data_IF_083848522164
#
_entry.id   IF_083848522164
#
_cell.length_a   1.000
_cell.length_b   1.000
_cell.length_c   1.000
_cell.angle_alpha   90.00
_cell.angle_beta   90.00
_cell.angle_gamma   90.00
#
_symmetry.space_group_name_H-M   'P 1'
#
loop_
_entity.id
_entity.type
_entity.pdbx_description
1 polymer ?
#
# COMPACT_ATOMS: atom_id res chain seq x y z
N UNK A 1 11.95 -31.38 -55.17
CA UNK A 1 11.56 -31.00 -56.65
C UNK A 1 10.25 -32.17 -56.76
N UNK A 2 9.57 -32.55 -57.50
CA UNK A 2 8.49 -31.41 -56.85
C UNK A 2 6.57 -32.10 -56.37
N UNK A 3 5.85 -31.34 -56.25
CA UNK A 3 4.88 -31.02 -56.99
C UNK A 3 3.48 -30.52 -56.56
N UNK A 4 2.81 -29.47 -56.82
CA UNK A 4 1.87 -28.56 -56.62
C UNK A 4 0.47 -29.27 -56.76
N UNK A 5 -0.48 -28.82 -56.69
CA UNK A 5 -2.01 -29.21 -56.96
C UNK A 5 -2.38 -27.98 -56.82
N UNK A 6 -2.65 -27.03 -57.40
CA UNK A 6 -4.03 -25.69 -57.68
C UNK A 6 -5.72 -26.69 -57.79
N UNK A 7 -6.42 -26.05 -57.06
CA UNK A 7 -7.66 -26.01 -57.79
C UNK A 7 -8.29 -24.89 -57.00
N UNK A 8 -9.02 -23.81 -57.70
CA UNK A 8 -10.06 -23.42 -58.21
C UNK A 8 -11.32 -22.80 -57.63
N UNK A 9 -11.39 -22.05 -58.38
CA UNK A 9 -12.73 -20.99 -58.34
C UNK A 9 -14.02 -20.99 -58.43
N UNK A 10 -14.91 -21.09 -57.71
CA UNK A 10 -16.47 -21.38 -57.59
C UNK A 10 -17.36 -19.95 -57.12
N UNK A 11 -18.13 -19.57 -57.82
CA UNK A 11 -18.79 -18.20 -57.35
C UNK A 11 -19.56 -17.73 -56.82
N UNK A 12 -19.88 -16.53 -56.40
CA UNK A 12 -20.57 -15.75 -55.54
C UNK A 12 -22.49 -15.91 -56.00
N UNK A 13 -23.49 -16.25 -54.77
CA UNK A 13 -24.73 -15.64 -55.31
C UNK A 13 -25.41 -14.64 -54.53
N UNK A 14 -25.62 -13.59 -54.32
CA UNK A 14 -26.47 -12.71 -53.97
C UNK A 14 -28.04 -12.93 -54.36
N UNK A 15 -28.99 -13.04 -53.14
CA UNK A 15 -29.71 -11.63 -53.74
C UNK A 15 -30.25 -11.45 -52.35
N UNK A 16 -30.66 -9.99 -52.35
CA UNK A 16 -31.82 -9.56 -52.60
C UNK A 16 -32.23 -8.40 -51.45
N UNK A 17 -32.58 -7.31 -51.51
CA UNK A 17 -32.80 -6.23 -50.46
C UNK A 17 -34.58 -6.34 -49.96
N UNK A 18 -35.10 -6.11 -48.86
CA UNK A 18 -36.08 -5.50 -48.47
C UNK A 18 -36.12 -4.73 -47.31
N UNK A 19 -37.07 -3.28 -47.29
CA UNK A 19 -37.49 -3.13 -47.10
C UNK A 19 -37.12 -2.41 -45.00
N UNK A 20 -36.60 -1.61 -45.33
CA UNK A 20 -37.30 -0.20 -43.90
C UNK A 20 -38.17 -0.19 -43.25
N UNK A 21 -38.30 -0.48 -41.90
CA UNK A 21 -39.62 0.55 -41.58
C UNK A 21 -39.05 1.66 -40.27
N UNK A 22 -39.80 2.37 -40.61
CA UNK A 22 -39.80 3.70 -39.62
C UNK A 22 -39.37 3.91 -38.00
N UNK A 23 -38.24 4.62 -37.80
CA UNK A 23 -37.68 4.80 -36.26
C UNK A 23 -39.44 5.34 -35.45
N UNK A 24 -39.65 4.73 -34.35
CA UNK A 24 -40.64 5.61 -33.37
C UNK A 24 -39.53 6.47 -32.70
N UNK A 25 -39.46 7.34 -32.70
CA UNK A 25 -38.83 7.77 -31.42
C UNK A 25 -39.27 7.48 -29.72
N UNK A 26 -38.74 7.06 -29.10
CA UNK A 26 -39.15 6.59 -27.93
C UNK A 26 -38.40 7.62 -26.87
N UNK A 27 -39.49 8.32 -26.13
CA UNK A 27 -38.99 9.25 -25.02
C UNK A 27 -38.19 8.57 -23.92
N UNK A 28 -36.92 8.81 -23.72
CA UNK A 28 -36.02 8.87 -22.59
C UNK A 28 -36.09 9.55 -21.67
N UNK A 29 -37.29 9.19 -20.65
CA UNK A 29 -36.99 9.67 -19.19
C UNK A 29 -35.64 9.62 -18.54
N UNK A 30 -35.58 10.44 -17.73
CA UNK A 30 -34.21 10.57 -16.78
C UNK A 30 -33.84 9.31 -16.26
N UNK A 31 -32.45 9.25 -16.36
CA UNK A 31 -32.27 7.98 -15.97
C UNK A 31 -31.53 7.58 -14.80
N UNK A 32 -31.59 6.50 -14.20
CA UNK A 32 -31.58 6.80 -12.37
C UNK A 32 -29.81 7.55 -11.94
N UNK A 33 -29.78 8.76 -11.47
CA UNK A 33 -28.56 9.32 -11.10
C UNK A 33 -27.50 8.09 -10.52
N UNK A 34 -26.39 8.34 -11.16
CA UNK A 34 -25.58 7.07 -10.10
C UNK A 34 -25.09 7.70 -9.54
N UNK A 35 -25.06 7.22 -8.28
CA UNK A 35 -24.67 7.43 -6.77
C UNK A 35 -23.46 7.09 -6.79
N UNK A 36 -22.00 8.48 -6.72
CA UNK A 36 -20.84 8.28 -6.56
C UNK A 36 -20.18 7.47 -5.04
N UNK A 37 -19.24 6.49 -5.62
CA UNK A 37 -19.09 5.67 -4.07
C UNK A 37 -18.29 6.55 -2.91
N UNK A 38 -19.07 6.86 -1.92
CA UNK A 38 -18.36 7.94 -0.92
C UNK A 38 -18.33 7.02 0.12
N UNK A 39 -16.98 6.72 0.14
CA UNK A 39 -16.50 6.80 1.68
C UNK A 39 -17.07 7.03 2.81
N UNK A 40 -17.98 6.49 3.91
CA UNK A 40 -18.08 6.23 5.18
C UNK A 40 -17.80 7.79 5.82
N UNK A 41 -17.98 8.49 5.06
CA UNK A 41 -18.16 10.30 6.29
C UNK A 41 -19.59 10.21 7.36
N UNK A 42 -19.04 10.20 8.40
CA UNK A 42 -20.05 10.66 9.65
C UNK A 42 -20.87 11.80 9.55
N UNK A 43 -22.06 11.88 9.69
CA UNK A 43 -23.16 12.75 9.41
C UNK A 43 -22.58 14.06 9.53
N UNK A 44 -21.64 14.74 10.07
CA UNK A 44 -20.27 15.64 10.40
C UNK A 44 -19.26 15.94 9.82
N UNK A 45 -18.65 15.06 8.60
CA UNK A 45 -17.79 15.78 8.37
C UNK A 45 -16.17 15.37 8.68
N UNK A 46 -16.44 14.82 10.35
CA UNK A 46 -15.15 14.54 10.23
C UNK A 46 -14.73 13.01 10.43
N UNK A 47 -13.73 13.14 10.09
CA UNK A 47 -12.38 11.78 9.98
C UNK A 47 -12.58 11.34 11.20
N UNK A 48 -12.99 10.47 11.08
CA UNK A 48 -13.16 9.74 12.79
C UNK A 48 -11.80 9.50 13.75
N UNK A 49 -11.69 10.06 14.79
CA UNK A 49 -10.41 10.57 15.11
C UNK A 49 -9.35 9.28 15.34
N UNK A 50 -8.75 9.44 14.64
CA UNK A 50 -7.33 8.28 14.29
C UNK A 50 -6.93 7.92 15.67
N UNK A 51 -6.93 6.46 16.14
CA UNK A 51 -6.72 5.80 17.43
C UNK A 51 -5.34 5.55 16.79
N UNK A 52 -4.63 6.27 17.99
CA UNK A 52 -3.18 5.73 17.85
C UNK A 52 -2.60 5.31 19.44
N UNK A 53 -1.45 4.17 19.22
CA UNK A 53 -0.35 3.18 20.26
C UNK A 53 -0.96 4.86 21.63
N UNK A 54 -0.14 5.56 21.21
CA UNK A 54 -0.05 6.66 22.31
C UNK A 54 -0.99 7.20 23.05
N UNK A 55 -2.29 7.17 22.14
CA UNK A 55 -4.19 7.37 23.27
C UNK A 55 -3.88 6.30 24.34
N UNK A 56 -3.26 5.24 24.52
CA UNK A 56 -3.64 4.40 25.56
C UNK A 56 -2.29 4.37 26.07
N UNK A 57 -1.53 5.74 26.37
CA UNK A 57 0.09 5.61 27.15
C UNK A 57 1.41 4.90 26.70
N UNK A 58 1.18 3.91 26.28
CA UNK A 58 2.42 3.65 24.78
C UNK A 58 2.87 4.49 23.99
N UNK A 59 4.07 3.71 24.50
CA UNK A 59 5.49 4.81 23.54
C UNK A 59 6.29 3.53 23.00
N UNK A 60 6.73 3.87 21.65
CA UNK A 60 7.41 3.54 20.70
C UNK A 60 8.66 3.43 20.80
N UNK A 61 10.04 2.81 20.86
CA UNK A 61 11.04 3.70 21.02
C UNK A 61 11.56 4.72 21.74
N UNK A 62 12.42 5.80 21.30
CA UNK A 62 12.99 6.57 22.01
C UNK A 62 12.95 8.12 21.34
N UNK A 63 13.00 7.72 19.44
CA UNK A 63 13.18 8.97 19.10
C UNK A 63 11.69 9.69 19.28
N UNK A 64 11.85 11.09 18.88
CA UNK A 64 10.88 12.40 18.79
C UNK A 64 10.08 11.70 17.36
N UNK A 65 8.68 11.17 17.43
CA UNK A 65 7.94 11.62 16.29
C UNK A 65 8.11 12.97 15.68
N UNK A 66 7.52 13.07 14.41
CA UNK A 66 6.93 14.29 13.85
C UNK A 66 5.77 14.74 14.12
N UNK A 67 5.51 15.80 12.88
CA UNK A 67 3.95 16.75 13.68
C UNK A 67 2.76 15.78 13.72
N UNK A 68 2.82 14.79 12.85
CA UNK A 68 1.67 14.28 12.37
C UNK A 68 1.75 12.79 12.82
N UNK A 69 3.05 12.64 13.47
CA UNK A 69 3.31 11.07 13.25
C UNK A 69 3.12 9.94 12.21
N UNK A 70 3.51 9.98 10.97
CA UNK A 70 2.80 9.24 9.45
C UNK A 70 3.77 9.83 8.60
N UNK A 71 3.86 9.03 7.92
CA UNK A 71 4.84 8.82 6.43
C UNK A 71 4.44 10.61 5.81
N UNK A 72 3.49 10.90 5.92
CA UNK A 72 3.35 12.34 5.44
C UNK A 72 3.93 13.91 6.20
N UNK A 73 4.70 13.39 7.32
CA UNK A 73 5.70 14.32 7.98
C UNK A 73 6.85 14.32 7.13
N UNK A 74 7.37 13.57 5.98
CA UNK A 74 8.46 13.84 5.01
C UNK A 74 7.83 14.87 3.89
N UNK A 75 8.81 16.22 3.56
CA UNK A 75 7.87 16.75 3.09
C UNK A 75 7.51 16.46 1.46
N UNK A 76 6.38 16.71 0.96
CA UNK A 76 6.07 16.56 -0.15
C UNK A 76 4.93 15.10 -0.46
N UNK A 77 5.44 14.35 0.52
CA UNK A 77 4.62 12.91 0.58
C UNK A 77 3.00 13.53 1.03
N UNK A 78 2.37 12.72 0.26
CA UNK A 78 0.87 12.21 0.01
C UNK A 78 0.01 10.69 0.09
N UNK A 79 -0.81 10.73 0.68
CA UNK A 79 -1.40 8.89 0.62
C UNK A 79 -2.77 9.18 0.41
N UNK A 80 -3.49 8.18 -0.43
CA UNK A 80 -4.73 8.22 -0.75
C UNK A 80 -5.25 7.10 -0.69
N UNK A 81 -6.39 7.34 -0.55
CA UNK A 81 -7.02 5.86 -0.50
C UNK A 81 -8.94 5.83 -1.10
N UNK A 82 -9.00 4.45 -2.29
CA UNK A 82 -10.23 4.25 -2.20
C UNK A 82 -10.39 2.66 -1.54
N UNK A 83 -11.53 2.62 -0.72
CA UNK A 83 -12.16 2.07 0.04
C UNK A 83 -13.27 0.69 -1.12
N UNK A 84 -13.51 -0.36 -1.44
CA UNK A 84 -14.33 -0.89 -1.21
C UNK A 84 -14.61 -1.93 -0.52
N UNK A 85 -16.00 -1.72 0.19
CA UNK A 85 -16.69 -1.99 1.57
C UNK A 85 -18.22 -2.52 1.21
N UNK A 86 -18.51 -3.83 1.07
CA UNK A 86 -19.71 -4.41 0.64
C UNK A 86 -20.18 -5.34 1.36
N UNK A 87 -20.16 -5.30 2.50
CA UNK A 87 -20.72 -6.77 3.45
C UNK A 87 -21.41 -7.17 2.92
N UNK A 88 -22.68 -7.06 2.34
CA UNK A 88 -23.37 -8.38 1.28
C UNK A 88 -23.53 -9.09 0.46
N UNK A 89 -22.20 -8.23 -0.60
CA UNK A 89 -21.15 -9.38 -0.96
C UNK A 89 -19.88 -9.95 -0.80
N UNK A 90 -19.67 -9.68 0.68
CA UNK A 90 -18.32 -10.31 0.94
C UNK A 90 -17.04 -9.32 0.20
N UNK A 91 -17.36 -8.35 -0.29
CA UNK A 91 -16.29 -7.46 0.34
C UNK A 91 -15.71 -6.56 0.94
N UNK A 92 -14.43 -6.56 0.45
CA UNK A 92 -13.07 -5.77 1.84
C UNK A 92 -12.23 -5.57 1.07
N UNK A 93 -12.10 -4.63 0.43
CA UNK A 93 -10.70 -4.46 -0.31
C UNK A 93 -10.71 -3.14 -0.77
N UNK A 94 -9.10 -2.49 -1.38
CA UNK A 94 -8.98 -1.00 -1.60
C UNK A 94 -7.87 -0.53 -2.29
N UNK A 95 -7.72 0.26 -2.69
CA UNK A 95 -6.69 0.87 -3.18
C UNK A 95 -5.66 2.18 -1.82
N UNK A 96 -4.63 1.37 -1.98
CA UNK A 96 -3.83 2.98 -1.43
C UNK A 96 -3.13 3.39 -2.26
N UNK A 97 -2.48 4.38 -2.47
CA UNK A 97 -1.66 5.24 -3.12
C UNK A 97 -1.18 6.38 -2.46
N UNK A 98 0.34 5.70 -2.42
CA UNK A 98 1.76 6.94 -1.94
C UNK A 98 1.84 7.85 -2.89
N UNK A 99 2.06 8.96 -2.80
CA UNK A 99 2.62 9.71 -3.62
C UNK A 99 3.79 10.39 -3.09
N UNK A 100 5.45 10.08 -3.38
CA UNK A 100 5.91 10.47 -2.58
C UNK A 100 6.84 11.64 -2.46
N UNK A 101 6.64 12.42 -4.00
CA UNK A 101 7.08 13.91 -4.08
C UNK A 101 5.99 14.47 -5.22
N UNK A 102 6.35 15.73 -5.45
CA UNK A 102 5.48 16.90 -6.10
C UNK A 102 6.26 16.44 -7.01
N UNK A 103 5.28 16.80 -8.54
CA UNK A 103 5.49 16.97 -9.95
C UNK A 103 5.63 15.36 -10.25
N UNK A 104 6.45 15.18 -11.83
CA UNK A 104 6.18 14.04 -12.82
C UNK A 104 7.89 13.00 -11.90
N UNK A 105 7.35 12.01 -11.48
CA UNK A 105 8.20 11.49 -11.46
C UNK A 105 9.02 10.18 -12.31
N UNK A 106 8.18 10.44 -13.03
CA UNK A 106 8.58 9.98 -14.40
C UNK A 106 9.65 10.68 -15.05
N UNK A 107 9.89 12.15 -14.84
CA UNK A 107 10.87 12.69 -15.35
C UNK A 107 11.77 13.26 -14.72
N UNK A 108 11.61 13.48 -13.36
CA UNK A 108 12.59 13.22 -12.44
C UNK A 108 12.49 12.13 -11.06
N UNK A 109 12.98 11.11 -11.36
CA UNK A 109 13.11 9.74 -10.80
C UNK A 109 13.60 10.17 -9.09
N UNK A 110 12.77 9.05 -8.27
CA UNK A 110 13.37 9.42 -6.53
C UNK A 110 14.54 8.23 -6.50
N UNK A 111 15.59 8.61 -5.88
CA UNK A 111 16.99 7.53 -5.65
C UNK A 111 15.75 6.31 -4.32
N UNK A 112 15.84 5.15 -5.33
CA UNK A 112 15.07 4.00 -4.39
C UNK A 112 15.41 2.73 -3.70
N UNK A 113 15.46 2.39 -2.94
CA UNK A 113 15.92 0.74 -2.54
C UNK A 113 14.61 -0.19 -2.00
N UNK A 114 14.69 -1.36 -2.24
CA UNK A 114 13.87 -2.36 -2.04
C UNK A 114 14.21 -3.69 -1.16
N UNK A 115 13.87 -4.60 -0.16
CA UNK A 115 14.28 -5.19 0.31
C UNK A 115 12.98 -6.62 0.46
N UNK A 116 13.22 -7.57 -0.03
CA UNK A 116 12.37 -8.65 -0.39
C UNK A 116 13.26 -9.71 1.80
N UNK A 117 12.15 -10.12 2.37
CA UNK A 117 12.31 -10.25 3.92
C UNK A 117 12.57 -12.48 3.65
N UNK A 118 10.72 -12.41 3.21
CA UNK A 118 10.03 -13.61 2.47
C UNK A 118 9.57 -12.90 1.66
N UNK A 119 9.64 -13.93 0.62
CA UNK A 119 8.92 -13.63 -0.85
C UNK A 119 7.53 -14.64 -1.40
N UNK A 120 7.07 -14.68 -0.19
CA UNK A 120 5.26 -15.13 -0.98
C UNK A 120 4.19 -14.02 -1.36
N UNK A 121 4.55 -13.10 -1.91
CA UNK A 121 4.28 -11.72 -2.46
C UNK A 121 4.50 -11.92 -4.34
N UNK A 122 2.81 -11.02 -4.89
CA UNK A 122 3.15 -10.91 -6.14
C UNK A 122 3.24 -9.72 -6.83
N UNK A 123 3.94 -9.12 -5.86
CA UNK A 123 4.87 -7.50 -5.74
C UNK A 123 5.17 -7.05 -6.92
N UNK A 124 4.90 -5.96 -7.95
CA UNK A 124 5.77 -5.65 -8.95
C UNK A 124 6.10 -4.60 -8.97
N UNK A 125 6.91 -4.66 -10.36
CA UNK A 125 8.02 -3.17 -10.58
C UNK A 125 9.68 -2.90 -9.37
N UNK A 126 9.45 -3.88 -8.66
CA UNK A 126 10.76 -3.84 -7.62
C UNK A 126 11.77 -4.37 -8.43
N UNK A 127 12.01 -5.28 -9.36
CA UNK A 127 13.33 -5.62 -10.35
C UNK A 127 13.59 -4.64 -11.24
N UNK A 128 13.07 -3.13 -11.42
CA UNK A 128 13.87 -2.32 -11.84
C UNK A 128 14.37 -1.28 -10.60
N UNK A 129 13.50 -1.50 -9.73
CA UNK A 129 13.75 -0.76 -8.47
C UNK A 129 14.95 -0.85 -8.23
N UNK A 130 15.60 -2.53 -7.88
CA UNK A 130 16.58 -3.28 -7.17
C UNK A 130 17.51 -3.12 -8.26
N UNK A 131 17.30 -2.92 -9.64
CA UNK A 131 18.64 -2.69 -10.48
C UNK A 131 18.95 -1.75 -10.66
N UNK A 132 18.20 -0.78 -10.97
CA UNK A 132 18.41 0.98 -11.19
C UNK A 132 18.65 1.99 -10.05
N UNK A 133 18.08 1.64 -9.03
CA UNK A 133 18.16 1.93 -8.06
C UNK A 133 17.10 3.57 -7.94
N UNK A 134 15.85 3.46 -8.23
CA UNK A 134 14.87 4.72 -8.44
C UNK A 134 13.72 3.99 -9.17
N UNK A 135 12.52 4.90 -8.83
CA UNK A 135 11.58 5.12 -8.54
C UNK A 135 10.57 6.07 -9.20
N UNK A 136 9.86 5.29 -10.49
CA UNK A 136 9.57 6.67 -11.30
C UNK A 136 8.11 6.31 -11.44
N UNK A 137 7.08 6.18 -10.83
CA UNK A 137 5.89 6.22 -10.52
C UNK A 137 5.47 6.40 -9.17
N UNK A 138 4.08 6.90 -8.45
CA UNK A 138 3.61 7.04 -7.38
C UNK A 138 3.28 5.25 -7.16
N UNK A 139 3.44 4.61 -5.34
CA UNK A 139 3.27 3.67 -5.64
C UNK A 139 1.81 3.06 -5.10
N UNK A 140 1.52 2.01 -5.54
CA UNK A 140 0.20 1.66 -5.26
C UNK A 140 0.31 0.50 -4.55
N UNK A 141 -0.48 0.46 -3.18
CA UNK A 141 -1.24 -0.49 -2.72
C UNK A 141 -2.46 -1.46 -3.03
N UNK A 142 -2.93 -2.85 -2.42
CA UNK A 142 -3.94 -3.56 -3.03
C UNK A 142 -4.06 -5.16 -2.73
N UNK A 143 -5.20 -5.43 -2.78
CA UNK A 143 -5.42 -6.73 -2.36
C UNK A 143 -5.01 -7.70 -3.67
N UNK A 144 -4.17 -9.04 -2.80
CA UNK A 144 -3.67 -9.84 -3.92
C UNK A 144 -4.44 -10.06 -5.28
N UNK A 145 -5.68 -9.83 -5.16
CA UNK A 145 -6.11 -10.41 -6.62
C UNK A 145 -6.30 -9.40 -7.78
N UNK A 146 -6.16 -7.95 -7.07
CA UNK A 146 -6.14 -6.67 -8.00
C UNK A 146 -4.54 -6.10 -8.64
N UNK A 147 -3.56 -6.66 -8.06
CA UNK A 147 -2.07 -5.78 -8.11
C UNK A 147 -2.19 -6.12 -9.67
N UNK A 148 -2.46 -6.88 -10.91
CA UNK A 148 -1.95 -6.65 -12.03
C UNK A 148 -3.32 -6.30 -13.07
N UNK A 149 -4.22 -5.82 -12.55
CA UNK A 149 -5.68 -4.70 -13.06
C UNK A 149 -4.73 -3.39 -12.57
N UNK A 150 -4.53 -3.06 -11.79
CA UNK A 150 -3.71 -1.82 -11.02
C UNK A 150 -2.11 -1.46 -11.55
N UNK A 151 -1.66 -2.99 -11.78
CA UNK A 151 -0.97 -2.58 -12.65
C UNK A 151 -0.72 -1.74 -13.99
N UNK A 152 -1.61 -2.42 -14.80
CA UNK A 152 -2.01 -2.11 -16.21
C UNK A 152 -2.64 -0.46 -16.14
N UNK A 153 -3.61 -0.64 -15.05
CA UNK A 153 -4.18 1.24 -14.82
C UNK A 153 -2.79 2.28 -14.69
N UNK A 154 -2.28 1.86 -13.65
CA UNK A 154 -1.10 2.87 -13.56
C UNK A 154 -0.38 3.10 -14.50
N UNK A 155 -0.03 1.56 -15.55
CA UNK A 155 0.80 2.38 -16.46
C UNK A 155 0.24 3.02 -17.64
N UNK A 156 -1.46 2.71 -17.74
CA UNK A 156 -1.95 3.85 -18.80
C UNK A 156 -2.49 4.88 -18.01
N UNK A 157 -2.67 5.02 -16.87
CA UNK A 157 -1.93 6.61 -16.41
C UNK A 157 -0.82 7.24 -16.56
N UNK A 158 0.28 6.76 -16.64
CA UNK A 158 1.55 7.36 -16.90
C UNK A 158 1.44 7.44 -18.18
N UNK A 159 0.82 6.75 -18.97
CA UNK A 159 1.14 7.28 -20.29
C UNK A 159 -0.40 8.33 -20.56
N UNK A 160 -0.87 8.33 -20.24
CA UNK A 160 -1.89 9.75 -20.24
C UNK A 160 -1.64 11.07 -19.61
N UNK A 161 -0.54 10.99 -18.85
CA UNK A 161 0.05 11.64 -18.04
C UNK A 161 1.32 12.49 -18.91
N UNK A 162 1.43 11.77 -19.54
CA UNK A 162 3.26 11.50 -20.55
C UNK A 162 3.18 10.85 -21.31
N UNK A 163 2.66 11.74 -22.50
CA UNK A 163 2.78 10.99 -23.77
C UNK A 163 4.20 10.88 -24.81
N UNK A 164 5.46 10.98 -24.06
CA UNK A 164 6.51 10.54 -24.43
C UNK A 164 6.48 8.83 -23.98
N UNK A 165 5.69 8.44 -23.25
CA UNK A 165 6.28 6.87 -22.78
C UNK A 165 5.30 6.17 -24.16
N UNK A 166 6.10 5.34 -24.23
CA UNK A 166 6.17 3.95 -25.34
C UNK A 166 5.85 4.40 -26.79
N UNK A 167 6.23 6.07 -27.27
CA UNK A 167 6.28 6.85 -28.13
C UNK A 167 8.04 7.00 -28.99
N UNK A 168 8.37 7.98 -28.04
CA UNK A 168 9.39 8.79 -28.29
C UNK A 168 10.26 8.66 -26.82
N UNK A 169 10.22 7.82 -26.39
CA UNK A 169 10.83 7.39 -24.53
C UNK A 169 10.51 5.79 -24.97
N UNK A 170 11.33 5.43 -23.94
CA UNK A 170 10.92 3.75 -23.40
C UNK A 170 9.42 3.80 -22.43
N UNK A 171 9.64 2.55 -21.66
CA UNK A 171 8.22 2.61 -21.20
C UNK A 171 8.49 2.83 -19.91
N UNK A 172 7.54 2.82 -18.74
CA UNK A 172 7.29 3.30 -17.39
C UNK A 172 7.45 1.83 -16.60
N UNK A 173 8.17 2.05 -15.15
CA UNK A 173 7.76 0.76 -14.47
C UNK A 173 7.04 1.34 -13.09
N UNK A 174 5.65 0.97 -13.36
CA UNK A 174 4.84 1.14 -12.10
C UNK A 174 5.00 -0.18 -11.34
N UNK A 175 5.02 0.73 -9.68
CA UNK A 175 5.08 0.18 -8.62
C UNK A 175 3.88 -0.27 -7.89
N UNK A 176 3.48 -1.77 -7.76
CA UNK A 176 2.44 -1.99 -7.04
C UNK A 176 2.21 -3.34 -6.02
N UNK A 177 2.25 -2.94 -5.02
CA UNK A 177 2.94 -3.62 -3.84
C UNK A 177 1.37 -4.31 -2.88
N UNK A 178 0.98 -5.79 -2.57
CA UNK A 178 -0.09 -6.77 -2.20
C UNK A 178 -0.04 -7.31 -0.81
N UNK A 179 -0.96 -7.28 -0.57
CA UNK A 179 -1.09 -8.47 0.76
C UNK A 179 -2.03 -8.84 0.37
N UNK A 180 -2.76 -10.56 0.75
CA UNK A 180 -3.64 -11.12 0.67
C UNK A 180 -4.86 -10.85 1.76
N UNK A 181 -5.57 -10.20 1.20
CA UNK A 181 -7.00 -10.29 1.93
C UNK A 181 -7.88 -11.19 1.91
N UNK A 182 -8.11 -12.43 1.21
CA UNK A 182 -8.93 -13.40 1.31
C UNK A 182 -9.48 -13.54 2.09
N UNK A 183 -9.25 -13.38 3.33
CA UNK A 183 -9.75 -13.97 4.87
C UNK A 183 -11.20 -13.14 4.97
N UNK A 184 -11.45 -11.97 4.59
CA UNK A 184 -12.25 -10.98 5.00
C UNK A 184 -12.77 -10.92 3.48
N UNK A 185 -12.26 -10.73 2.54
CA UNK A 185 -12.55 -10.11 1.32
C UNK A 185 -12.78 -11.30 0.28
N UNK A 186 -13.64 -11.42 -0.31
CA UNK A 186 -14.04 -12.27 -1.68
C UNK A 186 -13.13 -12.24 -3.17
N UNK A 187 -11.80 -12.51 -2.88
CA UNK A 187 -11.20 -11.93 -3.95
C UNK A 187 -11.66 -12.55 -5.20
N UNK A 188 -12.39 -13.07 -5.09
CA UNK A 188 -13.05 -13.86 -6.85
C UNK A 188 -13.81 -12.87 -7.52
N UNK A 189 -14.78 -12.45 -6.78
CA UNK A 189 -15.57 -11.28 -7.24
C UNK A 189 -15.00 -9.67 -6.74
N UNK A 190 -14.47 -9.64 -6.30
CA UNK A 190 -13.33 -8.21 -5.92
C UNK A 190 -13.22 -7.70 -7.61
N UNK A 191 -13.19 -6.27 -7.77
CA UNK A 191 -13.02 -5.94 -9.28
C UNK A 191 -12.71 -4.30 -8.64
N UNK A 192 -10.93 -4.64 -8.93
CA UNK A 192 -10.02 -3.11 -9.21
C UNK A 192 -9.71 -2.64 -9.99
N UNK A 193 -10.08 -1.50 -10.61
CA UNK A 193 -9.41 -1.10 -11.96
C UNK A 193 -9.20 0.33 -11.96
N UNK A 194 -9.00 1.07 -13.09
CA UNK A 194 -8.33 2.43 -13.34
C UNK A 194 -9.36 3.41 -11.99
N UNK A 195 -11.01 3.64 -12.42
CA UNK A 195 -11.54 4.08 -11.46
C UNK A 195 -11.29 4.32 -9.50
N UNK A 196 -10.83 3.18 -9.48
CA UNK A 196 -10.16 2.84 -7.84
C UNK A 196 -9.46 3.63 -8.09
N UNK A 197 -8.36 3.68 -8.93
CA UNK A 197 -6.71 4.22 -8.98
C UNK A 197 -7.08 5.32 -8.76
N UNK A 198 -7.84 6.38 -9.43
CA UNK A 198 -7.90 7.48 -9.72
C UNK A 198 -9.12 8.29 -8.80
N UNK A 199 -9.40 8.09 -8.13
CA UNK A 199 -10.25 7.90 -6.82
C UNK A 199 -9.33 7.79 -5.38
N UNK A 200 -8.38 6.68 -5.14
CA UNK A 200 -6.80 7.05 -4.47
C UNK A 200 -6.32 8.05 -4.67
N UNK A 201 -6.39 8.59 -5.92
CA UNK A 201 -5.49 9.73 -6.24
C UNK A 201 -5.93 10.92 -6.35
N UNK A 202 -7.49 11.17 -6.43
CA UNK A 202 -7.93 12.19 -6.13
C UNK A 202 -8.14 12.69 -4.48
N UNK A 203 -8.19 11.50 -3.70
CA UNK A 203 -8.25 11.63 -1.85
C UNK A 203 -6.74 12.01 -1.49
N UNK A 204 -5.82 12.06 -2.43
CA UNK A 204 -4.44 11.89 -1.93
C UNK A 204 -4.22 13.07 -0.94
N UNK A 205 -3.88 13.06 0.38
CA UNK A 205 -3.54 14.48 1.25
C UNK A 205 -2.44 14.35 1.95
N UNK A 206 -2.05 15.39 2.84
CA UNK A 206 -0.92 14.43 3.98
C UNK A 206 -1.77 14.25 5.09
N UNK A 207 -3.17 14.36 5.44
CA UNK A 207 -4.10 14.00 6.40
C UNK A 207 -4.80 12.56 5.69
N UNK A 208 -4.36 11.66 6.17
CA UNK A 208 -5.34 10.29 5.45
C UNK A 208 -5.78 9.30 6.34
N UNK A 209 -6.54 8.24 6.66
CA UNK A 209 -7.23 7.36 7.45
C UNK A 209 -5.98 6.33 7.15
N UNK A 210 -6.14 5.72 8.63
CA UNK A 210 -5.55 4.48 8.55
C UNK A 210 -6.43 2.79 9.23
N UNK A 211 -6.34 2.08 9.57
CA UNK A 211 -7.14 0.92 9.91
C UNK A 211 -7.50 0.29 8.22
N UNK A 212 -8.69 -0.16 8.70
CA UNK A 212 -9.16 -0.58 7.93
C UNK A 212 -9.64 0.12 6.31
N UNK A 213 -9.08 0.92 5.83
CA UNK A 213 -8.83 2.01 4.49
C UNK A 213 -8.06 1.13 3.26
N UNK A 214 -8.76 1.78 2.13
CA UNK A 214 -7.92 1.59 1.27
C UNK A 214 -7.51 0.19 1.20
N UNK A 215 -6.27 -0.35 0.28
CA UNK A 215 -5.63 -1.34 0.51
C UNK A 215 -5.42 -2.48 1.94
N UNK A 216 -5.87 -1.61 2.84
CA UNK A 216 -6.09 -2.16 4.21
C UNK A 216 -7.40 -2.70 4.56
N UNK A 217 -8.44 -2.57 3.91
CA UNK A 217 -9.75 -3.08 4.16
C UNK A 217 -9.63 -4.23 4.29
N UNK A 218 -9.27 -5.56 4.00
CA UNK A 218 -9.40 -6.95 3.88
C UNK A 218 -8.62 -7.32 4.81
N UNK A 219 -7.56 -6.33 5.27
CA UNK A 219 -6.59 -7.31 6.08
C UNK A 219 -6.43 -7.43 7.35
N UNK A 220 -6.19 -9.11 7.98
CA UNK A 220 -6.14 -9.00 8.97
C UNK A 220 -4.30 -9.30 9.91
N UNK A 221 -3.89 -9.08 11.09
CA UNK A 221 -2.84 -8.77 11.68
C UNK A 221 -3.14 -9.48 12.94
N UNK A 222 -2.15 -10.34 13.00
CA UNK A 222 -2.12 -10.91 14.58
C UNK A 222 -3.15 -11.92 14.58
N UNK A 223 -3.93 -12.40 13.71
CA UNK A 223 -5.47 -12.86 13.92
C UNK A 223 -6.52 -11.58 14.24
N UNK A 224 -6.41 -10.32 14.23
CA UNK A 224 -7.06 -9.34 14.29
C UNK A 224 -7.19 -8.53 12.96
N UNK A 225 -8.31 -7.56 13.63
CA UNK A 225 -8.31 -6.53 12.03
C UNK A 225 -6.81 -5.55 12.33
N UNK A 226 -6.06 -5.89 11.36
CA UNK A 226 -5.26 -5.42 10.40
C UNK A 226 -5.43 -4.17 9.63
N UNK A 227 -4.30 -3.62 8.86
CA UNK A 227 -4.84 -2.73 7.70
C UNK A 227 -3.41 -1.90 7.78
N UNK A 228 -4.21 -0.32 7.08
CA UNK A 228 -3.05 0.47 7.24
C UNK A 228 -2.54 1.26 8.41
N UNK A 229 -1.33 1.46 8.33
CA UNK A 229 -1.04 2.01 9.36
C UNK A 229 0.61 2.94 9.41
N UNK A 230 0.61 3.93 10.18
CA UNK A 230 1.94 4.81 9.76
C UNK A 230 2.59 5.63 11.44
N UNK A 231 3.82 6.21 10.61
CA UNK A 231 4.43 6.61 11.75
C UNK A 231 5.58 7.53 11.27
N UNK A 232 6.11 8.25 11.90
CA UNK A 232 7.45 9.24 11.59
C UNK A 232 8.67 9.34 12.65
N UNK A 233 9.74 9.69 12.38
CA UNK A 233 10.55 9.66 13.76
C UNK A 233 11.24 10.64 12.85
N UNK A 234 11.83 12.41 13.74
CA UNK A 234 12.63 13.30 13.27
C UNK A 234 14.22 12.37 13.99
N UNK A 235 15.23 12.54 12.96
CA UNK A 235 16.01 12.02 13.16
C UNK A 235 17.42 13.23 12.59
N UNK A 236 18.02 13.19 14.47
CA UNK A 236 19.32 14.13 13.97
C UNK A 236 20.39 13.26 13.93
N UNK A 237 20.99 13.89 12.73
CA UNK A 237 22.76 13.56 12.30
C UNK A 237 23.07 14.62 11.73
N UNK A 238 24.28 14.69 11.50
CA UNK A 238 25.50 15.35 10.97
C UNK A 238 25.12 16.96 11.10
N UNK A 239 24.32 17.03 12.27
CA UNK A 239 24.23 19.01 12.59
C UNK A 239 23.06 19.35 11.64
N UNK A 240 22.61 18.07 11.06
CA UNK A 240 20.94 18.42 10.36
C UNK A 240 19.49 17.62 10.93
N UNK A 241 18.20 18.20 10.87
CA UNK A 241 17.49 17.14 11.18
C UNK A 241 16.90 16.51 9.92
N UNK A 242 16.51 15.54 9.87
CA UNK A 242 15.89 14.94 8.67
C UNK A 242 14.45 13.94 9.53
N UNK A 243 13.60 13.59 8.51
CA UNK A 243 12.71 12.86 8.55
C UNK A 243 12.37 11.79 8.40
N UNK A 244 12.28 11.04 8.86
CA UNK A 244 12.00 9.30 8.47
C UNK A 244 10.31 8.97 8.53
N UNK A 245 9.79 8.74 7.54
CA UNK A 245 8.24 8.12 7.86
C UNK A 245 8.07 7.03 7.48
N UNK A 246 7.24 5.91 7.63
CA UNK A 246 6.61 4.61 7.54
C UNK A 246 5.15 4.41 7.35
N UNK A 247 4.87 4.03 6.43
CA UNK A 247 3.61 3.22 5.98
C UNK A 247 3.17 2.13 6.24
N UNK A 248 2.54 1.13 6.70
CA UNK A 248 2.39 -0.37 6.34
C UNK A 248 1.08 -0.86 5.97
N UNK A 249 1.17 -1.89 5.13
CA UNK A 249 0.04 -2.29 4.86
C UNK A 249 -0.09 -3.82 5.76
N UNK A 250 -0.30 -4.53 6.66
CA UNK A 250 -0.59 -5.10 7.91
C UNK A 250 -1.49 -6.14 7.68
N UNK A 251 -0.37 -7.32 7.72
CA UNK A 251 -1.69 -8.70 7.42
C UNK A 251 -0.72 -10.24 7.39
N UNK A 252 -0.53 -9.81 8.55
CA UNK A 252 0.27 -11.11 9.38
C UNK A 252 0.55 -11.27 10.30
N UNK A 253 1.02 -12.61 10.83
CA UNK A 253 1.25 -12.91 12.52
C UNK A 253 0.13 -13.30 13.50
N UNK A 254 0.53 -14.45 14.41
CA UNK A 254 -0.51 -15.18 15.03
C UNK A 254 -0.60 -14.88 16.18
N UNK A 255 -2.13 -14.79 17.26
CA UNK A 255 -2.19 -13.80 17.78
C UNK A 255 -1.34 -14.00 19.49
N UNK A 256 -0.72 -15.43 19.56
CA UNK A 256 -0.07 -15.49 20.42
C UNK A 256 1.03 -15.06 20.95
N UNK A 257 1.71 -14.76 19.69
CA UNK A 257 2.83 -13.52 19.34
C UNK A 257 3.12 -12.25 19.24
N UNK A 258 2.07 -12.16 19.79
CA UNK A 258 1.93 -10.49 19.60
C UNK A 258 2.92 -9.88 20.77
N UNK A 259 3.41 -9.01 20.38
CA UNK A 259 3.60 -8.22 21.37
C UNK A 259 3.90 -6.20 21.27
N UNK A 260 3.46 -5.85 22.25
CA UNK A 260 2.92 -4.86 22.18
C UNK A 260 3.85 -3.60 22.95
N UNK A 261 4.38 -2.88 22.27
CA UNK A 261 5.36 -1.79 22.66
C UNK A 261 6.16 -2.67 23.95
N UNK A 262 7.22 -3.82 23.54
CA UNK A 262 7.93 -4.43 24.50
C UNK A 262 7.21 -5.62 25.66
N UNK A 263 5.53 -5.41 25.33
CA UNK A 263 4.97 -5.86 26.57
C UNK A 263 4.35 -7.28 25.95
N UNK A 264 4.72 -8.91 25.93
CA UNK A 264 3.78 -10.13 25.46
C UNK A 264 2.51 -9.79 26.03
N UNK A 265 1.69 -9.46 24.86
CA UNK A 265 0.22 -9.64 25.62
C UNK A 265 -0.32 -10.83 24.59
N UNK A 266 0.18 -11.35 23.35
CA UNK A 266 -0.34 -12.47 23.00
C UNK A 266 -1.55 -13.79 23.31
N UNK A 267 -0.88 -13.95 24.42
CA UNK A 267 -1.55 -15.08 25.23
C UNK A 267 -2.90 -14.87 26.09
N UNK A 268 -2.61 -13.62 27.11
CA UNK A 268 -3.82 -12.75 27.31
C UNK A 268 -5.00 -12.14 26.54
N UNK A 269 -5.04 -11.83 24.73
CA UNK A 269 -5.65 -11.97 24.02
C UNK A 269 -6.41 -12.73 23.89
N UNK A 270 -5.47 -14.02 23.51
CA UNK A 270 -6.54 -15.44 23.06
C UNK A 270 -6.81 -15.82 24.17
N UNK A 271 -6.74 -15.85 25.34
CA UNK A 271 -7.80 -15.85 26.26
C UNK A 271 -9.00 -15.37 26.55
N UNK A 272 -8.90 -13.71 26.36
CA UNK A 272 -10.40 -13.17 25.87
C UNK A 272 -10.84 -13.69 24.90
N UNK A 273 -10.27 -13.65 23.93
CA UNK A 273 -11.28 -13.93 22.44
C UNK A 273 -11.73 -15.03 22.51
N UNK A 274 -11.85 -16.38 23.48
CA UNK A 274 -12.04 -17.53 23.18
C UNK A 274 -12.15 -18.18 21.55
N UNK A 275 -10.73 -17.38 20.81
CA UNK A 275 -10.27 -17.42 19.49
C UNK A 275 -10.19 -19.10 19.30
N UNK A 276 -11.08 -20.21 18.59
CA UNK A 276 -10.81 -21.59 18.01
C UNK A 276 -9.30 -20.85 17.09
N UNK A 277 -8.01 -21.53 17.75
CA UNK A 277 -6.63 -21.71 17.84
C UNK A 277 -7.18 -22.09 16.16
N UNK A 278 -6.66 -21.39 15.22
CA UNK A 278 -6.38 -21.35 13.98
C UNK A 278 -4.59 -21.87 13.73
N UNK A 279 -4.99 -23.03 13.94
CA UNK A 279 -3.53 -23.54 14.32
C UNK A 279 -3.03 -23.72 12.57
N UNK A 280 -3.00 -22.57 12.14
CA UNK A 280 -2.91 -21.95 10.78
C UNK A 280 -1.27 -21.37 10.93
N UNK A 281 -0.21 -21.49 10.28
CA UNK A 281 1.02 -21.09 10.54
C UNK A 281 0.68 -19.45 9.85
N UNK A 282 2.09 -18.69 9.87
CA UNK A 282 1.78 -17.19 9.83
C UNK A 282 1.73 -17.35 8.67
N UNK A 283 0.56 -16.83 7.48
CA UNK A 283 0.82 -16.98 5.78
C UNK A 283 0.17 -15.52 5.45
N UNK A 284 0.86 -14.75 6.14
CA UNK A 284 0.32 -13.66 6.27
C UNK A 284 1.25 -12.94 5.14
N UNK A 285 1.31 -11.57 5.03
CA UNK A 285 2.07 -10.70 4.45
C UNK A 285 2.21 -9.15 4.86
N UNK A 286 3.54 -8.05 4.69
CA UNK A 286 3.41 -7.33 5.20
C UNK A 286 3.98 -6.48 3.93
N UNK A 287 3.05 -5.24 3.50
CA UNK A 287 4.01 -4.06 2.66
C UNK A 287 4.52 -3.04 3.66
N UNK A 288 5.84 -2.51 3.17
CA UNK A 288 6.30 -1.45 3.76
C UNK A 288 6.71 -0.62 3.20
N UNK A 289 6.25 1.10 2.84
CA UNK A 289 6.94 2.17 2.47
C UNK A 289 7.53 3.04 3.49
N UNK A 290 8.58 3.28 3.46
CA UNK A 290 9.72 4.40 3.77
C UNK A 290 9.98 5.69 2.81
N UNK A 291 9.96 6.67 3.46
CA UNK A 291 10.19 7.79 2.82
C UNK A 291 10.70 8.69 3.88
N UNK A 292 12.42 9.58 3.41
CA UNK A 292 12.72 9.94 3.55
C UNK A 292 13.28 11.37 2.76
N UNK A 293 13.54 12.56 3.25
CA UNK A 293 14.12 13.68 3.08
C UNK A 293 15.62 13.94 3.19
N UNK A 294 16.34 12.82 4.00
CA UNK A 294 17.87 12.80 3.74
C UNK A 294 18.25 12.02 2.90
N UNK A 295 19.51 12.60 2.38
CA UNK A 295 19.97 12.20 0.85
C UNK A 295 20.48 11.16 0.80
N UNK A 296 19.91 9.97 0.33
CA UNK A 296 20.36 8.43 0.50
C UNK A 296 20.35 7.91 -0.58
N UNK A 297 21.76 7.35 -1.29
CA UNK A 297 21.80 6.53 -2.53
C UNK A 297 20.63 5.06 -2.69
N UNK A 298 20.51 4.44 -3.69
CA UNK A 298 20.15 3.49 -3.80
C UNK A 298 20.43 2.09 -3.06
N UNK A 299 21.39 2.24 -2.57
CA UNK A 299 22.44 1.24 -2.00
C UNK A 299 21.82 1.26 -0.04
N UNK A 300 21.98 2.34 -0.10
CA UNK A 300 22.00 2.97 1.18
C UNK A 300 20.33 2.65 1.39
N UNK A 301 18.94 2.92 1.00
CA UNK A 301 17.66 3.07 0.62
C UNK A 301 17.65 1.35 0.71
N UNK A 302 18.30 0.18 0.09
CA UNK A 302 18.20 -1.25 0.36
C UNK A 302 18.30 -1.41 1.82
N UNK A 303 19.30 -1.01 1.94
CA UNK A 303 19.69 -1.30 3.44
C UNK A 303 18.94 -0.64 4.27
N UNK A 304 18.53 0.26 4.42
CA UNK A 304 17.40 1.21 5.07
C UNK A 304 15.72 0.17 5.17
N UNK A 305 15.77 -0.34 3.76
CA UNK A 305 15.09 -0.99 3.99
C UNK A 305 14.90 -2.46 4.23
N UNK A 306 15.77 -2.94 4.56
CA UNK A 306 16.28 -4.23 5.20
C UNK A 306 16.08 -3.82 7.15
N UNK A 307 16.31 -2.71 7.14
CA UNK A 307 16.26 -2.51 9.23
C UNK A 307 14.68 -2.01 9.21
N UNK A 308 13.53 -2.13 8.43
CA UNK A 308 12.52 -2.32 8.53
C UNK A 308 11.76 -3.21 9.13
N UNK A 309 12.31 -4.56 8.96
CA UNK A 309 12.06 -5.96 9.24
C UNK A 309 12.36 -6.00 10.76
N UNK A 310 13.49 -4.89 11.46
CA UNK A 310 13.23 -5.31 13.13
C UNK A 310 12.36 -4.48 13.61
N UNK A 311 11.69 -3.49 13.08
CA UNK A 311 10.43 -3.22 13.47
C UNK A 311 9.13 -4.41 13.72
N UNK A 312 9.02 -5.10 12.13
CA UNK A 312 8.40 -6.70 12.30
C UNK A 312 8.56 -7.35 13.19
N UNK A 313 9.41 -7.87 14.03
CA UNK A 313 10.57 -8.92 14.92
C UNK A 313 9.49 -8.41 15.76
N UNK A 314 10.29 -6.84 16.21
CA UNK A 314 9.54 -6.25 17.68
C UNK A 314 8.34 -6.22 18.36
N UNK A 315 7.15 -6.80 16.70
CA UNK A 315 6.07 -7.13 16.80
C UNK A 315 5.61 -8.45 17.77
N UNK A 316 6.66 -9.33 17.12
CA UNK A 316 6.48 -10.60 17.95
C UNK A 316 6.23 -11.52 16.69
N UNK A 317 6.53 -10.84 15.50
CA UNK A 317 6.55 -11.93 14.16
C UNK A 317 7.74 -12.62 14.01
N UNK A 318 7.69 -13.65 13.56
CA UNK A 318 9.23 -14.71 13.08
C UNK A 318 9.08 -14.60 11.51
N UNK A 319 8.26 -14.21 10.28
CA UNK A 319 8.22 -14.21 9.54
C UNK A 319 7.83 -15.39 8.88
N UNK A 320 6.76 -15.95 8.96
CA UNK A 320 6.42 -17.86 8.52
C UNK A 320 6.86 -17.30 6.76
N UNK A 321 6.92 -18.79 6.59
CA UNK A 321 7.13 -19.37 4.87
C UNK A 321 6.09 -18.78 3.93
N UNK A 322 4.85 -19.07 4.55
CA UNK A 322 3.84 -18.15 3.93
C UNK A 322 3.56 -16.68 3.35
N UNK A 323 4.19 -16.27 4.16
CA UNK A 323 4.70 -14.73 3.61
C UNK A 323 5.27 -13.63 2.98
N UNK A 324 4.44 -12.78 2.67
CA UNK A 324 5.37 -11.95 1.38
C UNK A 324 5.19 -10.54 2.23
N UNK A 325 7.24 -10.57 2.74
CA UNK A 325 7.69 -9.16 3.64
C UNK A 325 8.39 -8.50 2.67
N UNK A 326 7.67 -7.61 2.64
CA UNK A 326 8.58 -6.43 1.42
C UNK A 326 8.10 -5.00 1.80
N UNK A 327 9.65 -4.50 1.54
CA UNK A 327 9.81 -2.96 2.05
C UNK A 327 10.45 -2.33 0.91
N UNK A 328 9.79 -1.24 0.80
CA UNK A 328 10.42 -0.05 -0.58
C UNK A 328 10.68 0.98 0.56
N UNK A 329 12.13 1.76 0.47
CA UNK A 329 12.46 2.92 1.29
C UNK A 329 12.76 4.11 -0.38
N UNK A 330 12.88 5.14 -0.05
CA UNK A 330 12.69 6.31 -1.00
C UNK A 330 13.73 7.23 -0.12
N UNK A 331 14.03 8.12 -0.90
CA UNK A 331 14.51 9.97 -1.21
C UNK A 331 14.02 10.87 -1.55
N UNK A 332 13.44 11.56 -1.07
CA UNK A 332 12.56 12.72 -1.48
C UNK A 332 14.10 13.86 -1.80
N UNK A 333 14.86 13.90 -1.48
CA UNK A 333 16.21 14.54 -1.45
C UNK A 333 17.24 14.47 -2.63
N UNK A 334 16.83 13.37 -3.44
CA UNK A 334 17.74 12.87 -4.59
C UNK A 334 17.00 12.53 -5.50
N UNK A 335 17.03 13.60 -6.53
CA UNK A 335 15.95 13.54 -7.79
C UNK A 335 17.15 13.34 -8.96
N UNK A 336 16.50 12.28 -9.84
CA UNK A 336 17.56 11.78 -10.81
C UNK A 336 16.70 11.95 -11.96
N UNK A 337 17.39 12.85 -13.32
CA UNK A 337 16.27 13.69 -14.24
C UNK A 337 16.38 12.28 -15.34
N UNK A 338 15.07 12.18 -16.06
CA UNK A 338 14.54 11.21 -17.07
C UNK A 338 15.77 10.93 -18.08
N UNK A 339 15.90 12.61 -19.01
CA UNK A 339 16.86 12.63 -19.52
C UNK A 339 18.45 13.15 -19.37
N UNK A 340 19.02 12.58 -20.22
CA UNK A 340 20.86 13.34 -19.50
C UNK A 340 20.95 14.87 -19.32
N UNK A 341 21.25 15.01 -18.78
CA UNK A 341 21.20 16.81 -18.20
C UNK A 341 22.50 17.50 -19.48
N UNK A 342 22.93 18.13 -19.62
CA UNK A 342 23.94 18.88 -20.50
C UNK A 342 25.52 18.53 -19.68
N UNK A 343 26.38 17.86 -20.86
CA UNK A 343 27.54 16.93 -20.14
C UNK A 343 27.39 15.35 -19.46
N UNK A 344 26.16 14.85 -19.41
CA UNK A 344 25.83 13.33 -18.98
C UNK A 344 26.16 12.82 -17.88
N UNK A 345 26.75 14.01 -17.29
CA UNK A 345 26.81 13.53 -15.56
C UNK A 345 26.05 14.17 -14.82
N UNK A 346 25.28 13.40 -14.02
CA UNK A 346 24.33 13.68 -12.53
C UNK A 346 24.92 13.58 -11.14
N UNK A 347 25.29 14.38 -10.61
CA UNK A 347 25.61 14.64 -9.51
C UNK A 347 24.51 14.80 -8.27
N UNK A 348 24.80 13.73 -7.11
CA UNK A 348 24.14 13.79 -6.00
C UNK A 348 24.78 13.45 -5.03
N UNK A 349 24.12 14.25 -4.02
CA UNK A 349 24.64 14.54 -2.65
C UNK A 349 24.48 13.46 -1.95
N UNK A 350 25.34 12.23 -1.12
CA UNK A 350 24.95 11.70 -0.51
C UNK A 350 25.25 11.62 0.66
N UNK A 351 24.68 11.20 1.88
CA UNK A 351 24.71 10.93 3.75
C UNK A 351 25.80 9.92 3.35
N UNK A 352 27.13 10.85 4.47
CA UNK A 352 28.26 9.36 4.71
C UNK A 352 27.71 8.13 5.26
N UNK A 353 28.28 7.35 5.31
CA UNK A 353 27.85 6.01 6.24
C UNK A 353 27.90 6.35 8.05
N UNK A 354 28.94 7.07 8.03
CA UNK A 354 29.29 7.20 9.33
C UNK A 354 28.52 7.51 10.45
N UNK A 355 27.18 8.47 9.52
CA UNK A 355 26.15 8.95 9.94
C UNK A 355 24.47 8.09 9.47
N UNK A 356 24.49 7.29 9.13
CA UNK A 356 23.48 6.36 8.46
C UNK A 356 22.48 5.50 10.01
N UNK A 357 22.93 5.72 10.65
CA UNK A 357 23.01 4.66 11.93
C UNK A 357 21.11 5.15 12.89
N UNK A 358 21.32 6.43 13.31
CA UNK A 358 19.87 7.08 13.70
C UNK A 358 19.05 6.78 12.29
N UNK A 359 19.31 6.86 11.02
CA UNK A 359 18.11 6.88 10.39
C UNK A 359 17.72 4.72 10.57
N UNK A 360 18.67 4.03 10.68
CA UNK A 360 18.46 2.95 10.95
C UNK A 360 17.03 2.63 12.17
N UNK A 361 17.67 2.97 13.06
CA UNK A 361 17.00 3.22 14.19
C UNK A 361 15.56 3.62 14.03
N UNK A 362 15.10 4.99 13.28
CA UNK A 362 14.35 5.28 12.87
C UNK A 362 13.43 4.17 12.45
N UNK A 363 14.25 3.69 11.35
CA UNK A 363 13.12 2.33 10.40
C UNK A 363 12.57 1.45 11.63
N UNK A 364 13.54 1.21 12.06
CA UNK A 364 12.81 0.19 13.06
C UNK A 364 11.54 0.50 13.94
N UNK A 365 11.87 1.50 14.45
CA UNK A 365 10.81 2.17 15.69
C UNK A 365 9.79 3.18 15.11
N UNK A 366 9.73 3.15 13.95
CA UNK A 366 8.84 4.11 13.12
C UNK A 366 7.79 2.57 12.47
N UNK A 367 8.44 1.68 11.93
CA UNK A 367 7.58 0.34 11.40
C UNK A 367 7.02 -0.14 12.88
N UNK A 368 7.58 -0.45 13.72
CA UNK A 368 7.02 -1.39 15.14
C UNK A 368 5.82 -0.41 15.23
N UNK A 369 5.94 1.03 15.10
CA UNK A 369 4.76 1.99 15.74
C UNK A 369 3.59 2.00 15.04
N UNK A 370 3.83 1.89 13.35
CA UNK A 370 2.82 1.86 12.21
C UNK A 370 2.08 0.49 12.16
N UNK A 371 2.95 -0.44 12.51
CA UNK A 371 2.51 -2.04 13.23
C UNK A 371 1.03 -1.77 14.07
N UNK A 372 1.66 -1.11 14.78
CA UNK A 372 0.84 -0.99 16.16
C UNK A 372 -0.48 0.13 16.04
N UNK A 373 -0.22 0.89 15.18
CA UNK A 373 -1.08 2.06 14.54
C UNK A 373 -2.30 1.27 14.06
N UNK A 374 -1.74 0.40 12.81
CA UNK A 374 -2.53 -0.41 11.70
C UNK A 374 -3.44 -0.77 12.96
N UNK A 375 -3.02 -1.85 14.03
CA UNK A 375 -3.82 -2.80 14.48
C UNK A 375 -4.94 -2.15 15.77
N UNK A 376 -4.82 -0.57 16.13
CA UNK A 376 -5.47 -0.24 17.34
C UNK A 376 -6.56 0.93 16.35
N UNK A 377 -6.35 1.31 14.89
CA UNK A 377 -6.80 2.03 14.52
C UNK A 377 -8.30 1.29 13.37
N UNK A 378 -7.84 0.14 14.04
CA UNK A 378 -8.73 -0.89 13.45
C UNK A 378 -10.34 -0.47 14.30
N UNK A 379 -11.42 -0.86 12.84
CA UNK A 379 -12.88 -0.94 13.68
C UNK A 379 -12.82 -1.98 14.93
N UNK A 380 -14.09 -1.65 15.91
CA UNK A 380 -14.28 -2.38 16.59
C UNK A 380 -14.19 -4.10 15.98
N UNK A 381 -15.49 -4.53 15.31
CA UNK A 381 -15.38 -5.88 14.67
C UNK A 381 -15.79 -5.68 12.66
N UNK A 382 -14.86 -6.07 12.47
CA UNK A 382 -15.04 -6.61 10.44
C UNK A 382 -15.76 -7.75 10.57
N UNK A 383 -16.88 -7.72 9.63
CA UNK A 383 -17.09 -9.23 9.12
C UNK A 383 -16.78 -9.03 7.90
N UNK A 384 -16.78 -10.00 7.14
CA UNK A 384 -16.13 -10.22 6.07
C UNK A 384 -16.96 -11.26 5.17
N UNK A 385 -16.28 -11.97 4.48
CA UNK A 385 -16.86 -12.92 3.77
C UNK A 385 -17.41 -14.50 4.24
N UNK A 386 -18.48 -15.13 4.02
CA UNK A 386 -18.33 -16.36 4.72
C UNK A 386 -18.75 -16.30 6.13
N UNK A 387 -19.24 -14.96 6.43
CA UNK A 387 -19.08 -14.91 8.16
C UNK A 387 -17.71 -14.59 8.76
N UNK A 388 -16.41 -14.69 8.04
CA UNK A 388 -15.41 -14.63 8.54
C UNK A 388 -15.28 -13.27 9.43
N UNK A 389 -14.71 -12.79 10.46
CA UNK A 389 -14.51 -11.63 11.24
C UNK A 389 -13.43 -11.70 11.81
N UNK A 390 -12.91 -10.34 12.43
CA UNK A 390 -11.77 -10.21 13.05
C UNK A 390 -11.82 -8.68 13.68
N UNK A 391 -11.83 -8.84 15.20
CA UNK A 391 -12.22 -8.00 16.31
C UNK A 391 -10.67 -7.30 15.97
N UNK A 392 -10.88 -5.75 16.47
CA UNK A 392 -10.24 -4.19 16.42
C UNK A 392 -9.16 -4.74 18.02
N UNK A 393 -8.27 -4.34 17.96
CA UNK A 393 -7.37 -4.24 19.38
C UNK A 393 -7.61 -3.15 20.11
N UNK A 394 -8.24 -2.17 19.74
CA UNK A 394 -8.37 -1.02 20.79
C UNK A 394 -9.03 -1.59 21.73
N UNK A 395 -10.20 -2.22 21.62
CA UNK A 395 -11.34 -2.56 22.59
C UNK A 395 -10.70 -3.68 23.33
N UNK A 396 -9.73 -4.55 22.92
CA UNK A 396 -9.48 -5.73 24.05
C UNK A 396 -8.04 -5.13 24.51
N UNK A 397 -7.50 -3.84 24.52
CA UNK A 397 -6.95 -3.11 25.32
C UNK A 397 -7.43 -2.70 26.37
N UNK A 398 -8.71 -2.13 26.14
CA UNK A 398 -9.44 -1.89 27.22
C UNK A 398 -10.23 -2.65 28.08
N UNK A 399 -10.65 -4.29 27.87
CA UNK A 399 -10.61 -4.93 28.36
C UNK A 399 -9.56 -5.43 29.25
N UNK A 400 -8.27 -5.32 28.71
CA UNK A 400 -7.13 -5.77 29.95
C UNK A 400 -7.08 -4.63 30.34
N UNK A 401 -7.57 -3.43 30.67
CA UNK A 401 -7.14 -2.69 31.49
C UNK A 401 -5.76 -1.43 31.14
N UNK A 402 -5.28 -2.04 29.86
CA UNK A 402 -4.17 -0.73 29.47
C UNK A 402 -5.17 0.04 28.73
N UNK A 403 -4.03 1.40 29.04
CA UNK A 403 -4.54 2.85 28.88
C UNK A 403 -5.90 3.33 29.73
N UNK A 404 -6.44 2.79 30.74
CA UNK A 404 -7.07 3.49 31.78
C UNK A 404 -5.73 4.07 32.86
N UNK A 405 -5.60 5.49 32.68
CA UNK A 405 -5.10 6.14 33.98
C UNK A 405 -6.63 7.11 34.70
#
# INVERSE_FOLDING_TARGET
>A
APDGRSLSDGPVDRPGGRGRPAARRARVGPGPKKSAPGGRQDETGKIGMRRRIADFGLSVGTMRPGPRDALTDVPGVRVGHCTLDDPQKGLRTGVTVVIPAPGSLFREKLAAGAAVFNGFGKSMGLIQVREKGTLETPIVLTGVSSAGALYDALFRRSMDEHSEICTTDGSVNPVVLECNDSYLNDARQARLGREHLDAAFGAAASDFGEGAVGAGCGMSCFSLKGGIGSASRVVETCGREFTLGALVNANFGRMEDLILAGRPIGSALRALTSAESNREGDKGSIVIVLATDAPLDSRQLARLARRSFIGVGRTGSFVGDGSGDIALAVSTAVRIPHKAPRGGIVEVGVLHEEHIDPLFKAAAEAVEESILNALVSAEHIVVGRNGHSRRGLADLLSDLGVGRN
#
